data_IF_905309968785
#
_entry.id   IF_905309968785
#
_cell.length_a   1.000
_cell.length_b   1.000
_cell.length_c   1.000
_cell.angle_alpha   90.00
_cell.angle_beta   90.00
_cell.angle_gamma   90.00
#
_symmetry.space_group_name_H-M   'P 1'
#
loop_
_entity.id
_entity.type
_entity.pdbx_description
1 polymer ?
#
# COMPACT_ATOMS: atom_id res chain seq x y z
N UNK A 1 18.25 7.11 2.47
CA UNK A 1 17.04 6.39 1.31
C UNK A 1 16.38 6.14 2.52
N UNK A 2 14.85 6.34 1.83
CA UNK A 2 13.46 6.06 2.00
C UNK A 2 13.31 4.25 2.45
N UNK A 3 12.81 3.78 3.48
CA UNK A 3 12.96 2.64 4.08
C UNK A 3 11.45 2.30 3.53
N UNK A 4 11.47 1.36 2.66
CA UNK A 4 10.65 0.94 2.17
C UNK A 4 9.50 0.36 3.50
N UNK A 5 9.86 -0.80 4.29
CA UNK A 5 8.92 -0.95 5.40
C UNK A 5 8.47 -0.06 6.21
N UNK A 6 9.04 1.06 6.25
CA UNK A 6 8.91 2.05 7.11
C UNK A 6 7.75 2.82 6.85
N UNK A 7 7.81 3.15 5.35
CA UNK A 7 6.33 3.39 4.25
C UNK A 7 5.63 2.46 4.33
N UNK A 8 5.38 1.35 3.93
CA UNK A 8 4.37 0.31 4.18
C UNK A 8 3.68 0.05 5.50
N UNK A 9 4.83 0.47 6.74
CA UNK A 9 3.71 0.31 8.28
C UNK A 9 3.13 1.96 8.39
N UNK A 10 3.71 2.78 7.94
CA UNK A 10 2.85 4.24 7.94
C UNK A 10 1.77 4.24 7.22
N UNK A 11 1.93 3.42 5.83
CA UNK A 11 0.79 3.60 4.97
C UNK A 11 0.09 3.00 5.30
N UNK A 12 -0.03 1.91 5.85
CA UNK A 12 -1.17 0.46 6.78
C UNK A 12 -1.84 1.79 7.60
N UNK A 13 -1.34 2.03 8.70
CA UNK A 13 -1.87 2.71 9.95
C UNK A 13 -2.73 3.91 9.69
N UNK A 14 -2.00 4.34 8.71
CA UNK A 14 -2.86 5.60 8.04
C UNK A 14 -4.40 5.29 7.43
N UNK A 15 -4.12 4.06 6.78
CA UNK A 15 -5.67 3.77 6.04
C UNK A 15 -6.42 2.61 6.99
N UNK A 16 -5.68 2.03 7.75
CA UNK A 16 -6.94 1.75 9.06
C UNK A 16 -7.60 2.67 10.18
N UNK A 17 -6.93 4.07 10.41
CA UNK A 17 -7.72 4.79 10.38
C UNK A 17 -8.84 5.54 9.90
N UNK A 18 -8.72 5.46 8.50
CA UNK A 18 -9.70 5.69 7.93
C UNK A 18 -10.98 5.14 7.57
N UNK A 19 -10.67 3.52 7.92
CA UNK A 19 -11.25 2.25 7.39
C UNK A 19 -12.67 2.48 8.25
N UNK A 20 -12.69 2.96 9.79
CA UNK A 20 -13.85 3.19 9.93
C UNK A 20 -15.03 3.93 9.41
N UNK A 21 -14.50 4.82 8.40
CA UNK A 21 -15.37 5.87 7.54
C UNK A 21 -15.30 5.19 5.89
N UNK A 22 -14.50 4.51 5.82
CA UNK A 22 -14.43 3.75 4.49
C UNK A 22 -13.90 2.53 4.80
N UNK A 23 -15.16 1.42 4.65
CA UNK A 23 -14.91 -0.12 4.40
C UNK A 23 -14.56 -0.88 2.88
N UNK A 24 -14.60 0.13 2.29
CA UNK A 24 -13.62 -0.17 0.99
C UNK A 24 -11.95 -0.10 1.33
N UNK A 25 -11.54 0.80 1.97
CA UNK A 25 -10.43 0.30 2.66
C UNK A 25 -9.93 -0.81 2.94
N UNK A 26 -10.69 -1.89 2.81
CA UNK A 26 -10.19 -3.17 3.62
C UNK A 26 -9.44 -3.89 2.71
N UNK A 27 -9.68 -3.56 1.22
CA UNK A 27 -9.07 -4.68 0.43
C UNK A 27 -7.85 -4.31 0.18
N UNK A 28 -7.27 -2.97 0.69
CA UNK A 28 -6.33 -2.01 0.18
C UNK A 28 -5.25 -2.27 1.24
N UNK A 29 -5.73 -2.49 2.59
CA UNK A 29 -5.08 -2.42 3.75
C UNK A 29 -4.70 -4.14 3.66
N UNK A 30 -5.58 -4.81 3.27
CA UNK A 30 -5.09 -6.28 3.43
C UNK A 30 -4.26 -6.64 2.05
N UNK A 31 -3.60 -6.04 1.05
CA UNK A 31 -2.96 -6.36 0.29
C UNK A 31 -1.37 -5.87 0.53
N UNK A 32 -1.67 -4.61 1.55
CA UNK A 32 -0.40 -3.80 1.87
C UNK A 32 -0.15 -5.10 3.13
N UNK A 33 -1.00 -5.40 3.92
CA UNK A 33 -0.57 -6.13 5.28
C UNK A 33 0.16 -7.52 4.44
N UNK A 34 -0.62 -8.27 3.57
CA UNK A 34 0.06 -9.67 2.68
C UNK A 34 1.27 -9.19 2.70
N UNK A 35 1.43 -7.63 1.46
CA UNK A 35 3.09 -7.36 1.45
C UNK A 35 4.24 -7.47 2.37
N UNK A 36 3.56 -7.04 4.04
CA UNK A 36 4.22 -6.93 5.03
C UNK A 36 4.89 -7.77 5.48
N UNK A 37 4.11 -9.66 5.50
CA UNK A 37 4.55 -10.55 6.00
C UNK A 37 5.14 -11.59 4.29
N UNK A 38 5.19 -11.02 3.31
CA UNK A 38 5.93 -11.53 1.97
C UNK A 38 7.63 -11.11 2.22
N UNK A 39 7.55 -9.66 2.86
CA UNK A 39 8.89 -9.37 3.24
C UNK A 39 9.70 -9.60 4.33
N UNK A 40 9.01 -9.97 5.16
CA UNK A 40 9.12 -9.98 6.28
C UNK A 40 9.66 -11.67 6.31
N UNK A 41 8.98 -12.86 5.37
CA UNK A 41 9.44 -13.91 4.91
C UNK A 41 10.76 -14.00 3.94
N UNK A 42 11.23 -12.74 3.68
CA UNK A 42 12.24 -12.67 2.67
C UNK A 42 11.68 -13.70 1.15
N UNK A 43 10.76 -13.70 1.12
CA UNK A 43 10.25 -14.59 -0.12
C UNK A 43 10.58 -13.70 -1.54
N UNK A 44 10.47 -14.17 -2.72
CA UNK A 44 10.83 -13.49 -3.98
C UNK A 44 9.55 -13.31 -4.35
N UNK A 45 9.48 -12.23 -4.93
CA UNK A 45 8.36 -11.42 -5.38
C UNK A 45 8.13 -11.74 -6.51
N UNK A 46 7.54 -13.25 -7.46
CA UNK A 46 7.53 -13.17 -8.38
C UNK A 46 6.26 -12.22 -9.20
N UNK A 47 5.83 -11.51 -8.49
CA UNK A 47 4.70 -10.37 -8.91
C UNK A 47 4.26 -9.54 -8.26
N UNK A 48 4.44 -8.55 -8.42
CA UNK A 48 4.15 -7.46 -7.43
C UNK A 48 2.73 -7.26 -6.95
N UNK A 49 2.44 -7.72 -5.44
CA UNK A 49 1.39 -8.39 -5.19
C UNK A 49 -0.27 -7.14 -4.72
N UNK A 50 0.70 -5.53 -4.68
CA UNK A 50 0.09 -4.40 -4.65
C UNK A 50 -0.05 -3.47 -5.79
N UNK A 51 0.39 -4.31 -7.09
CA UNK A 51 -0.27 -3.84 -8.36
C UNK A 51 -1.34 -3.47 -8.44
N UNK A 52 -1.62 -2.08 -8.77
CA UNK A 52 -2.95 -1.09 -9.43
C UNK A 52 -3.71 -0.85 -7.81
N UNK A 53 -2.65 -0.23 -6.74
CA UNK A 53 -3.00 0.21 -5.50
C UNK A 53 -3.13 1.37 -5.50
N UNK A 54 -2.48 2.34 -6.02
CA UNK A 54 -2.90 3.83 -6.31
C UNK A 54 -3.94 3.76 -7.28
N UNK A 55 -4.28 3.64 -7.85
CA UNK A 55 -5.31 3.33 -8.75
C UNK A 55 -7.27 3.04 -7.91
N UNK A 56 -7.02 1.88 -7.46
CA UNK A 56 -7.43 1.04 -6.56
C UNK A 56 -7.72 2.46 -5.21
N UNK A 57 -6.86 2.93 -4.67
CA UNK A 57 -7.58 4.46 -3.58
C UNK A 57 -7.82 5.12 -4.20
N UNK A 58 -7.92 5.72 -5.84
CA UNK A 58 -8.26 6.79 -6.32
C UNK A 58 -9.93 6.34 -6.45
N UNK A 59 -10.40 4.68 -6.97
CA UNK A 59 -11.35 4.69 -7.44
C UNK A 59 -12.63 4.75 -6.26
N UNK A 60 -11.64 4.74 -4.76
CA UNK A 60 -12.73 4.71 -3.35
C UNK A 60 -12.78 6.63 -3.32
N UNK A 61 -11.65 7.46 -3.73
CA UNK A 61 -11.50 8.53 -3.22
C UNK A 61 -11.61 10.02 -4.09
N UNK A 62 -10.86 9.46 -5.07
CA UNK A 62 -10.82 10.51 -6.10
C UNK A 62 -10.40 11.69 -5.30
N UNK A 63 -9.22 11.89 -4.54
CA UNK A 63 -8.31 12.71 -3.78
C UNK A 63 -6.89 12.52 -4.43
N UNK A 64 -6.70 13.16 -5.63
CA UNK A 64 -4.96 13.28 -6.15
C UNK A 64 -4.68 13.96 -5.54
N UNK A 65 -4.88 15.15 -4.19
CA UNK A 65 -4.30 15.77 -3.57
C UNK A 65 -3.15 14.73 -2.49
N UNK A 66 -4.05 13.91 -2.28
CA UNK A 66 -3.77 13.33 -0.81
C UNK A 66 -2.33 12.64 -0.88
N UNK A 67 -1.78 13.21 0.10
CA UNK A 67 -0.14 12.20 0.46
C UNK A 67 0.02 10.94 0.68
N UNK A 68 -1.30 10.14 0.76
CA UNK A 68 -1.10 9.04 0.89
C UNK A 68 -0.77 8.10 -0.27
N UNK A 69 -1.59 9.20 -1.53
CA UNK A 69 -1.04 8.45 -3.11
C UNK A 69 0.30 8.68 -3.24
N UNK A 70 1.16 9.19 -2.96
CA UNK A 70 2.48 9.38 -3.22
C UNK A 70 3.40 8.23 -2.27
N UNK A 71 2.57 7.67 -1.09
CA UNK A 71 3.28 6.72 -0.39
C UNK A 71 2.79 5.72 -1.06
N UNK A 72 1.43 5.22 -1.24
CA UNK A 72 1.06 3.99 -2.28
C UNK A 72 1.68 3.65 -3.82
N UNK A 73 1.93 4.79 -4.36
CA UNK A 73 2.68 5.11 -5.93
C UNK A 73 4.41 4.55 -5.52
N UNK A 74 5.01 5.15 -4.38
CA UNK A 74 6.19 4.55 -4.19
C UNK A 74 6.68 3.63 -3.57
N UNK A 75 5.60 2.62 -2.84
CA UNK A 75 5.47 1.11 -2.12
C UNK A 75 5.19 0.58 -3.60
N UNK A 76 4.28 1.03 -4.43
CA UNK A 76 3.93 -0.70 -5.44
C UNK A 76 5.12 -0.12 -6.77
N UNK A 77 5.99 1.13 -6.68
CA UNK A 77 7.25 1.11 -8.14
C UNK A 77 8.71 0.22 -7.20
N UNK A 78 8.32 0.68 -6.08
CA UNK A 78 9.59 -0.21 -5.15
C UNK A 78 9.31 -1.58 -5.56
N UNK A 79 8.37 -2.25 -4.92
CA UNK A 79 8.17 -3.81 -4.90
C UNK A 79 8.18 -3.84 -6.43
N UNK A 80 7.75 -3.55 -7.27
CA UNK A 80 8.10 -3.72 -8.69
C UNK A 80 9.18 -4.00 -9.38
N UNK A 81 10.84 -3.69 -8.51
CA UNK A 81 12.28 -3.93 -8.56
C UNK A 81 12.54 -4.77 -8.05
N UNK A 82 11.94 -5.56 -7.25
CA UNK A 82 12.40 -6.57 -5.94
C UNK A 82 11.82 -8.03 -7.02
#
# INVERSE_FOLDING_TARGET
MINLSVVLNKTIDNLKLSQIYEPRLNLIVSKLEKLKIILAEEQQIKQNPIRGITRAYLDIFSDYDNPILKDLYFLEKEVEKK
#
